data_IF_119917660781
#
_entry.id   IF_119917660781
#
_cell.length_a   1.000
_cell.length_b   1.000
_cell.length_c   1.000
_cell.angle_alpha   90.00
_cell.angle_beta   90.00
_cell.angle_gamma   90.00
#
_symmetry.space_group_name_H-M   'P 1'
#
loop_
_entity.id
_entity.type
_entity.pdbx_description
1 polymer ?
#
# COMPACT_ATOMS: atom_id res chain seq x y z
N UNK A 1 7.92 -23.05 -7.47
CA UNK A 1 9.29 -22.57 -6.83
C UNK A 1 8.60 -22.23 -5.59
N UNK A 2 9.83 -22.71 -4.53
CA UNK A 2 10.01 -22.28 -3.29
C UNK A 2 10.33 -21.10 -2.73
N UNK A 3 10.16 -20.65 -1.56
CA UNK A 3 10.73 -19.40 -0.71
C UNK A 3 12.45 -19.86 -1.24
N UNK A 4 12.63 -20.90 -0.69
CA UNK A 4 13.98 -21.39 -0.24
C UNK A 4 14.58 -21.25 -2.13
N UNK A 5 14.28 -21.82 -2.90
CA UNK A 5 14.15 -22.21 -4.13
C UNK A 5 14.44 -20.47 -4.45
N UNK A 6 13.58 -19.66 -4.40
CA UNK A 6 13.42 -18.47 -4.80
C UNK A 6 15.12 -17.45 -4.46
N UNK A 7 15.19 -17.58 -3.17
CA UNK A 7 16.65 -17.38 -2.18
C UNK A 7 17.86 -17.66 -2.84
N UNK A 8 17.88 -18.92 -3.58
CA UNK A 8 19.03 -19.84 -3.83
C UNK A 8 19.72 -18.79 -5.27
N UNK A 9 18.45 -17.88 -5.92
CA UNK A 9 19.28 -17.20 -6.91
C UNK A 9 19.78 -16.36 -6.58
N UNK A 10 20.81 -15.92 -7.85
CA UNK A 10 21.65 -15.04 -8.02
C UNK A 10 20.38 -13.43 -7.16
N UNK A 11 21.29 -12.45 -6.26
CA UNK A 11 20.25 -11.33 -6.10
C UNK A 11 19.32 -10.72 -7.12
N UNK A 12 20.48 -10.39 -7.95
CA UNK A 12 19.82 -9.83 -9.35
C UNK A 12 18.62 -10.27 -10.29
N UNK A 13 18.50 -11.48 -9.94
CA UNK A 13 17.14 -12.26 -10.34
C UNK A 13 16.32 -12.74 -9.53
N UNK A 14 16.38 -12.91 -8.15
CA UNK A 14 15.68 -12.75 -6.98
C UNK A 14 14.93 -11.92 -6.73
N UNK A 15 15.25 -10.39 -6.58
CA UNK A 15 15.11 -9.20 -7.16
C UNK A 15 13.80 -8.82 -7.64
N UNK A 16 13.69 -9.46 -9.00
CA UNK A 16 13.09 -9.55 -10.33
C UNK A 16 11.77 -10.58 -9.86
N UNK A 17 11.43 -11.03 -8.70
CA UNK A 17 10.93 -11.60 -8.88
C UNK A 17 9.68 -11.97 -7.75
N UNK A 18 8.55 -12.37 -8.13
CA UNK A 18 7.33 -12.22 -7.04
C UNK A 18 7.05 -13.60 -7.20
N UNK A 19 6.73 -14.31 -6.28
CA UNK A 19 5.49 -15.43 -6.23
C UNK A 19 4.53 -15.29 -6.20
N UNK A 20 3.68 -16.04 -7.03
CA UNK A 20 2.35 -16.18 -6.91
C UNK A 20 1.62 -17.70 -6.72
N UNK A 21 1.43 -18.61 -5.29
CA UNK A 21 0.87 -19.29 -4.78
C UNK A 21 2.24 -20.46 -5.59
N UNK A 22 3.53 -20.15 -5.38
CA UNK A 22 4.61 -20.78 -5.94
C UNK A 22 4.57 -20.93 -7.16
N UNK A 23 4.20 -19.91 -8.10
CA UNK A 23 4.59 -19.46 -9.63
C UNK A 23 5.73 -18.32 -9.71
N UNK A 24 6.68 -18.41 -10.25
CA UNK A 24 7.42 -17.20 -10.12
C UNK A 24 6.77 -15.91 -11.17
N UNK A 25 7.28 -14.95 -10.74
CA UNK A 25 5.97 -13.86 -11.85
C UNK A 25 7.88 -12.47 -11.65
N UNK A 26 7.21 -12.68 -13.48
CA UNK A 26 9.02 -11.40 -13.73
C UNK A 26 8.26 -10.13 -13.34
N UNK A 27 8.51 -9.57 -12.42
CA UNK A 27 8.51 -8.24 -12.16
C UNK A 27 9.35 -6.78 -12.71
N UNK A 28 10.30 -7.35 -13.52
CA UNK A 28 11.85 -6.14 -13.57
C UNK A 28 11.27 -5.05 -14.04
N UNK A 29 10.25 -4.92 -15.03
CA UNK A 29 9.58 -3.51 -15.82
C UNK A 29 8.81 -2.67 -15.10
N UNK A 30 8.26 -2.97 -13.35
CA UNK A 30 7.52 -2.33 -12.68
C UNK A 30 8.95 -1.97 -11.53
N UNK A 31 9.92 -2.60 -11.49
CA UNK A 31 11.12 -2.11 -10.67
C UNK A 31 12.12 -1.54 -10.97
N UNK A 32 11.92 -1.91 -12.95
CA UNK A 32 13.01 -0.84 -13.04
C UNK A 32 12.15 0.76 -13.54
N UNK A 33 10.78 0.94 -13.62
CA UNK A 33 10.26 2.13 -13.41
C UNK A 33 10.03 2.76 -12.17
N UNK A 34 10.23 2.10 -11.18
CA UNK A 34 10.46 2.73 -9.90
C UNK A 34 11.70 3.17 -9.47
N UNK A 35 12.70 2.40 -9.85
CA UNK A 35 13.82 3.14 -9.96
C UNK A 35 14.36 3.98 -10.80
N UNK A 36 14.11 4.06 -11.79
CA UNK A 36 14.48 5.08 -13.02
C UNK A 36 14.04 6.79 -12.28
N UNK A 37 13.03 6.64 -11.84
CA UNK A 37 12.14 8.14 -11.54
C UNK A 37 12.40 7.81 -9.91
N UNK A 38 13.20 9.46 -9.64
CA UNK A 38 13.60 9.91 -8.20
C UNK A 38 12.64 10.35 -7.73
N UNK A 39 11.68 10.54 -8.58
CA UNK A 39 10.29 11.29 -8.22
C UNK A 39 9.65 9.95 -7.06
N UNK A 40 9.20 8.94 -7.78
CA UNK A 40 8.71 7.46 -7.17
C UNK A 40 9.36 7.65 -5.67
N UNK A 41 10.89 7.05 -5.72
CA UNK A 41 11.28 7.36 -4.30
C UNK A 41 10.88 8.23 -3.31
N UNK A 42 11.03 9.60 -4.10
CA UNK A 42 11.11 10.66 -3.21
C UNK A 42 9.98 11.01 -2.36
N UNK A 43 8.46 10.64 -3.41
CA UNK A 43 7.35 10.42 -2.89
C UNK A 43 7.25 9.52 -2.24
N UNK A 44 7.78 8.41 -2.37
CA UNK A 44 6.84 6.86 -1.42
C UNK A 44 7.97 7.02 0.20
N UNK A 45 9.44 7.66 -0.07
CA UNK A 45 9.95 8.08 1.46
C UNK A 45 9.48 8.97 2.16
N UNK A 46 8.84 10.19 1.51
CA UNK A 46 7.91 11.36 2.02
C UNK A 46 7.08 10.52 2.80
N UNK A 47 6.25 9.88 2.03
CA UNK A 47 4.90 9.77 2.63
C UNK A 47 5.41 8.90 3.90
N UNK A 48 6.00 7.64 3.47
CA UNK A 48 6.30 6.62 4.61
C UNK A 48 6.59 7.22 6.11
N UNK A 49 7.75 8.30 5.77
CA UNK A 49 8.38 8.97 7.12
C UNK A 49 7.00 9.71 7.81
N UNK A 50 6.18 10.58 6.92
CA UNK A 50 4.99 11.04 7.20
C UNK A 50 3.99 10.32 7.97
N UNK A 51 3.73 9.07 7.59
CA UNK A 51 2.95 7.92 7.68
C UNK A 51 3.62 7.56 9.33
N UNK A 52 5.11 7.21 9.21
CA UNK A 52 5.83 6.71 10.74
C UNK A 52 5.51 8.09 12.12
N UNK A 53 5.30 9.20 11.30
CA UNK A 53 5.32 10.41 12.43
C UNK A 53 3.79 10.21 12.78
N UNK A 54 2.93 10.18 12.10
CA UNK A 54 1.65 10.20 12.36
C UNK A 54 0.98 8.65 13.26
N UNK A 55 1.90 7.45 13.11
CA UNK A 55 1.95 6.27 13.64
C UNK A 55 2.59 6.55 15.06
N UNK A 56 3.39 7.33 15.62
CA UNK A 56 4.00 7.64 16.45
C UNK A 56 3.47 8.13 17.02
N UNK A 57 2.26 9.03 16.66
CA UNK A 57 1.79 10.30 17.74
C UNK A 57 0.22 9.53 18.20
N UNK A 58 -0.16 8.93 17.12
CA UNK A 58 -1.50 7.97 17.59
C UNK A 58 -1.41 7.10 18.46
N UNK A 59 0.08 6.29 18.81
CA UNK A 59 0.77 5.17 19.37
C UNK A 59 0.52 6.19 21.19
N UNK A 60 1.23 7.04 21.38
CA UNK A 60 1.69 8.16 22.11
C UNK A 60 0.39 8.55 22.69
N UNK A 61 -0.59 8.87 22.23
CA UNK A 61 -2.49 9.05 22.75
C UNK A 61 -3.22 7.86 22.80
N UNK A 62 -3.03 6.74 22.72
CA UNK A 62 -3.83 6.04 22.70
C UNK A 62 -3.26 4.49 23.61
N UNK A 63 -3.33 4.16 24.61
CA UNK A 63 -3.31 2.92 24.99
C UNK A 63 -3.66 1.67 24.21
N UNK A 64 -2.36 1.07 24.24
CA UNK A 64 -2.78 -0.86 23.50
C UNK A 64 -3.11 -0.97 21.98
N UNK A 65 -2.45 0.13 21.22
CA UNK A 65 -2.34 -0.11 19.80
C UNK A 65 -0.89 0.04 19.31
N UNK A 66 -0.27 -0.52 18.78
CA UNK A 66 0.75 -0.58 18.22
C UNK A 66 0.87 -0.78 17.10
N UNK A 67 1.69 0.18 15.72
CA UNK A 67 1.80 0.33 14.38
C UNK A 67 3.33 0.55 14.15
N UNK A 68 3.52 -0.52 13.12
CA UNK A 68 4.87 -0.20 12.70
C UNK A 68 4.66 0.38 10.72
N UNK A 69 5.48 1.12 10.69
CA UNK A 69 5.30 1.71 9.35
C UNK A 69 6.88 1.36 8.07
N UNK A 70 6.33 0.69 6.97
CA UNK A 70 7.63 0.16 6.44
C UNK A 70 7.01 0.30 4.67
N UNK A 71 8.40 0.27 4.11
CA UNK A 71 8.18 0.66 2.88
C UNK A 71 9.49 -0.37 1.74
N UNK A 72 8.78 -0.39 0.65
CA UNK A 72 9.16 -1.42 -0.21
C UNK A 72 9.69 -3.07 0.50
N UNK A 73 9.12 -3.11 1.06
CA UNK A 73 9.28 -4.77 1.92
C UNK A 73 8.03 -5.90 1.91
N UNK A 74 8.71 -7.15 1.56
CA UNK A 74 7.78 -8.03 0.80
C UNK A 74 6.61 -8.40 2.00
N UNK A 75 5.25 -8.45 1.30
CA UNK A 75 4.14 -9.21 1.98
C UNK A 75 3.89 -9.82 2.11
N UNK A 76 3.57 -11.17 2.86
CA UNK A 76 2.93 -12.57 2.64
C UNK A 76 2.32 -12.78 2.43
N UNK A 77 1.07 -13.10 1.64
CA UNK A 77 -0.21 -13.94 2.00
C UNK A 77 -0.07 -15.47 2.15
N UNK A 78 0.99 -16.03 2.36
CA UNK A 78 1.28 -17.42 2.83
C UNK A 78 2.78 -17.56 3.70
N UNK A 79 1.89 -18.23 4.42
CA UNK A 79 3.20 -18.85 5.95
C UNK A 79 4.09 -19.50 5.34
N UNK A 80 3.95 -20.34 4.25
CA UNK A 80 5.29 -20.98 3.31
C UNK A 80 5.88 -19.97 2.56
N UNK A 81 5.50 -18.62 2.45
CA UNK A 81 5.99 -17.64 1.77
C UNK A 81 5.54 -18.19 0.16
N UNK A 82 5.26 -18.79 -0.35
CA UNK A 82 4.79 -18.99 -1.87
C UNK A 82 4.17 -18.17 -2.29
N UNK A 83 3.49 -16.86 -1.97
CA UNK A 83 2.65 -15.76 -2.58
C UNK A 83 2.67 -14.62 -1.69
N UNK A 84 3.56 -13.38 -2.28
CA UNK A 84 3.89 -12.22 -1.78
C UNK A 84 3.79 -11.25 -3.10
N UNK A 85 3.85 -10.28 -2.41
CA UNK A 85 3.76 -8.77 -2.64
C UNK A 85 4.51 -7.86 -2.83
N UNK A 86 5.16 -6.98 -2.93
CA UNK A 86 5.94 -5.85 -2.78
C UNK A 86 5.02 -4.46 -2.83
N UNK A 87 4.26 -3.86 -2.06
CA UNK A 87 3.92 -2.73 -1.76
C UNK A 87 4.91 -1.78 -1.58
N UNK A 88 4.91 -0.03 -2.17
CA UNK A 88 5.59 0.99 -2.03
C UNK A 88 5.87 1.57 -0.38
N UNK A 89 4.38 1.28 0.11
CA UNK A 89 4.50 1.58 1.48
C UNK A 89 3.18 1.08 2.43
N UNK A 90 3.56 0.44 3.17
CA UNK A 90 2.65 -0.45 4.14
C UNK A 90 2.26 -0.05 5.85
N UNK A 91 1.29 -0.33 6.44
CA UNK A 91 1.19 0.12 8.09
C UNK A 91 0.27 -1.29 8.39
N UNK A 92 1.22 -1.79 9.51
CA UNK A 92 1.18 -3.47 10.35
C UNK A 92 1.05 -2.81 11.82
N UNK A 93 0.06 -4.05 12.41
CA UNK A 93 0.38 -4.32 13.65
C UNK A 93 2.34 -4.21 14.21
N UNK A 94 2.66 -3.82 15.87
CA UNK A 94 4.29 -4.58 15.75
C UNK A 94 3.65 -6.15 15.65
N UNK A 95 4.74 -6.35 15.37
CA UNK A 95 5.50 -7.92 15.64
C UNK A 95 5.74 -8.38 16.93
N UNK A 96 5.65 -9.35 17.34
CA UNK A 96 5.85 -9.36 18.54
C UNK A 96 7.68 -10.12 18.42
N UNK A 97 8.16 -10.42 17.78
CA UNK A 97 9.29 -11.21 17.32
C UNK A 97 10.39 -10.11 16.39
N UNK A 98 11.49 -9.62 16.95
CA UNK A 98 12.58 -9.39 16.35
C UNK A 98 12.81 -9.56 14.95
N UNK A 99 12.86 -9.07 13.46
CA UNK A 99 13.15 -9.81 12.77
C UNK A 99 11.89 -10.66 11.83
N UNK A 100 11.12 -10.68 12.18
CA UNK A 100 9.82 -11.78 12.12
C UNK A 100 9.29 -11.08 10.19
N UNK A 101 8.38 -12.20 9.78
CA UNK A 101 8.28 -11.71 8.35
C UNK A 101 6.71 -10.68 8.88
N UNK A 102 6.47 -10.21 7.51
CA UNK A 102 5.23 -9.21 7.36
C UNK A 102 4.37 -9.80 6.45
N UNK A 103 3.47 -10.60 7.40
CA UNK A 103 1.67 -11.24 6.95
C UNK A 103 0.73 -10.23 6.23
N UNK A 104 0.18 -10.71 5.72
CA UNK A 104 -0.67 -9.73 5.26
C UNK A 104 -2.27 -9.66 6.55
N UNK A 105 -2.30 -10.19 7.60
CA UNK A 105 -3.16 -10.42 8.47
C UNK A 105 -2.19 -9.39 9.86
N UNK A 106 -1.22 -9.27 9.42
CA UNK A 106 -0.91 -7.90 10.42
C UNK A 106 -0.68 -6.65 9.66
N UNK A 107 -1.06 -6.34 8.17
CA UNK A 107 -0.99 -5.44 7.27
C UNK A 107 -2.35 -4.59 7.43
N UNK A 108 -2.54 -3.50 7.97
CA UNK A 108 -3.84 -2.80 8.31
C UNK A 108 -4.27 -2.07 7.01
N UNK A 109 -2.99 -1.39 6.16
CA UNK A 109 -2.94 -0.34 5.41
C UNK A 109 -1.58 -0.76 4.39
N UNK A 110 -2.07 -0.95 3.39
CA UNK A 110 -1.09 -0.97 2.12
C UNK A 110 -1.37 0.05 0.86
N UNK A 111 0.20 0.42 0.25
CA UNK A 111 -0.55 1.60 -0.55
C UNK A 111 0.86 1.68 -2.10
N UNK A 112 0.59 1.97 -3.17
CA UNK A 112 1.42 2.36 -4.25
C UNK A 112 1.38 3.16 -4.72
N UNK A 113 2.56 3.79 -4.40
CA UNK A 113 2.78 5.14 -5.83
C UNK A 113 3.03 4.75 -7.41
N UNK A 114 1.95 5.73 -7.88
CA UNK A 114 1.35 5.51 -9.20
C UNK A 114 2.64 6.22 -9.61
N UNK A 115 3.24 5.64 -10.86
CA UNK A 115 4.30 5.90 -11.87
C UNK A 115 3.11 5.84 -13.08
N UNK A 116 4.04 6.60 -14.31
CA UNK A 116 3.37 6.82 -15.82
C UNK A 116 3.69 5.31 -16.29
N UNK A 117 4.30 4.54 -15.81
CA UNK A 117 4.66 3.04 -16.42
C UNK A 117 3.50 2.33 -15.60
N UNK A 118 2.57 2.70 -14.42
CA UNK A 118 1.52 1.21 -13.68
C UNK A 118 0.76 1.41 -15.13
N UNK A 119 0.26 -0.07 -15.68
CA UNK A 119 -1.16 0.14 -16.34
C UNK A 119 -1.95 -0.45 -15.75
N UNK A 120 -3.22 0.21 -15.80
CA UNK A 120 -4.81 -0.47 -15.06
C UNK A 120 -4.71 -1.79 -14.87
N UNK A 121 -4.32 -2.75 -15.70
CA UNK A 121 -4.61 -4.04 -15.41
C UNK A 121 -3.54 -4.95 -14.32
N UNK A 122 -2.09 -3.89 -14.30
CA UNK A 122 -1.21 -4.52 -13.30
C UNK A 122 -1.94 -4.03 -11.83
N UNK A 123 -2.13 -2.81 -11.88
CA UNK A 123 -2.68 -2.07 -10.40
C UNK A 123 -3.97 -2.73 -10.00
N UNK A 124 -4.85 -2.86 -11.02
CA UNK A 124 -6.63 -4.14 -10.36
C UNK A 124 -5.93 -5.27 -10.47
N UNK A 125 -4.67 -5.92 -10.60
CA UNK A 125 -4.20 -7.25 -10.57
C UNK A 125 -3.66 -7.07 -8.76
N UNK A 126 -3.10 -6.38 -8.71
CA UNK A 126 -2.02 -6.29 -7.29
C UNK A 126 -3.69 -5.61 -6.26
N UNK A 127 -4.06 -4.83 -6.61
CA UNK A 127 -5.21 -4.65 -5.48
C UNK A 127 -6.29 -5.34 -5.60
N UNK A 128 -6.73 -6.22 -6.40
CA UNK A 128 -7.19 -7.66 -5.92
C UNK A 128 -6.82 -8.61 -5.09
N UNK A 129 -5.34 -8.67 -5.14
CA UNK A 129 -4.75 -9.46 -4.42
C UNK A 129 -4.78 -9.30 -2.88
N UNK A 130 -4.49 -7.53 -2.68
CA UNK A 130 -4.81 -7.10 -1.32
C UNK A 130 -6.11 -6.97 -0.77
N UNK A 131 -7.13 -7.06 -1.51
CA UNK A 131 -8.55 -7.76 -0.96
C UNK A 131 -8.79 -8.84 -1.00
N UNK A 132 -8.46 -9.66 -1.70
CA UNK A 132 -8.40 -11.45 -1.59
C UNK A 132 -7.70 -11.42 0.10
N UNK A 133 -6.17 -10.75 0.59
CA UNK A 133 -5.64 -10.88 2.00
C UNK A 133 -6.64 -10.11 3.45
N UNK A 134 -7.37 -9.72 2.64
CA UNK A 134 -8.38 -8.64 3.28
C UNK A 134 -8.01 -7.59 3.72
N UNK A 135 -6.80 -7.05 3.48
CA UNK A 135 -6.19 -5.90 4.22
C UNK A 135 -6.90 -4.83 4.30
N UNK A 136 -7.20 -4.20 5.59
CA UNK A 136 -8.72 -3.07 5.74
C UNK A 136 -8.51 -1.98 4.42
N UNK A 137 -7.18 -1.69 4.51
CA UNK A 137 -6.75 -0.14 3.89
C UNK A 137 -5.92 0.22 2.70
N UNK A 138 -6.26 0.33 1.61
CA UNK A 138 -5.54 0.50 0.40
C UNK A 138 -5.90 1.80 -0.03
N UNK A 139 -4.07 2.17 -0.86
CA UNK A 139 -3.99 3.94 -1.01
C UNK A 139 -2.99 3.81 -2.10
N UNK A 140 -4.13 4.35 -3.12
CA UNK A 140 -3.25 5.05 -4.05
C UNK A 140 -2.68 6.55 -4.55
N UNK A 141 -1.71 6.64 -5.22
CA UNK A 141 -0.84 7.50 -4.68
C UNK A 141 -0.33 8.25 -5.89
N UNK A 142 -1.19 9.24 -6.54
CA UNK A 142 -0.98 9.53 -8.17
C UNK A 142 0.10 10.69 -8.06
N UNK A 143 1.47 10.77 -9.31
CA UNK A 143 2.45 11.63 -9.32
C UNK A 143 2.25 12.21 -10.58
N UNK A 144 2.12 13.65 -10.34
CA UNK A 144 2.16 14.77 -11.63
C UNK A 144 3.50 14.95 -12.13
N UNK A 145 3.95 15.03 -13.32
CA UNK A 145 5.37 15.69 -13.93
C UNK A 145 5.24 16.88 -13.87
N UNK A 146 4.70 17.54 -13.78
CA UNK A 146 4.43 18.83 -14.04
C UNK A 146 3.67 20.05 -13.26
N UNK A 147 3.57 20.65 -12.56
CA UNK A 147 5.04 19.96 -11.29
C UNK A 147 4.95 18.80 -10.79
N UNK A 148 6.45 18.42 -10.59
CA UNK A 148 6.46 17.29 -9.94
C UNK A 148 5.77 17.38 -8.64
N UNK A 149 4.51 16.41 -8.09
CA UNK A 149 4.15 16.58 -7.07
C UNK A 149 3.12 15.51 -7.33
N UNK A 150 2.81 14.85 -5.72
CA UNK A 150 1.37 14.14 -5.86
C UNK A 150 0.42 15.19 -6.29
N UNK A 151 -0.14 14.46 -7.25
CA UNK A 151 -1.66 14.94 -7.51
C UNK A 151 -2.80 14.59 -6.62
N UNK A 152 -2.94 13.32 -6.56
CA UNK A 152 -3.82 12.75 -5.94
C UNK A 152 -3.73 11.57 -4.72
N UNK A 153 -4.26 11.60 -3.84
CA UNK A 153 -3.69 10.61 -2.78
C UNK A 153 -5.66 10.03 -2.98
N UNK A 154 -5.74 8.38 -2.61
CA UNK A 154 -7.10 7.71 -3.36
C UNK A 154 -6.99 6.91 -1.89
N UNK A 155 -8.42 6.97 -1.04
CA UNK A 155 -8.03 5.87 0.00
C UNK A 155 -9.59 4.83 -0.21
N UNK A 156 -8.90 3.70 0.21
CA UNK A 156 -9.92 2.47 -0.45
C UNK A 156 -9.96 1.57 0.72
N UNK A 157 -11.36 1.69 1.26
CA UNK A 157 -12.13 0.40 2.30
C UNK A 157 -12.11 -0.60 1.69
N UNK A 158 -11.76 -1.79 2.56
CA UNK A 158 -12.05 -3.35 1.80
C UNK A 158 -13.51 -3.51 2.12
N UNK A 159 -14.45 -4.02 1.43
CA UNK A 159 -15.51 -4.50 1.42
C UNK A 159 -16.00 -5.67 2.07
N UNK A 160 -16.32 -5.70 3.59
CA UNK A 160 -16.29 -7.65 4.05
C UNK A 160 -18.03 -6.96 3.75
N UNK A 161 -18.23 -8.26 3.86
CA UNK A 161 -19.35 -9.08 3.49
C UNK A 161 -20.66 -8.12 3.84
N UNK A 162 -20.76 -7.42 4.91
CA UNK A 162 -21.75 -6.94 5.73
C UNK A 162 -21.68 -4.89 5.22
N UNK A 163 -21.18 -4.54 4.19
CA UNK A 163 -20.92 -3.05 3.96
C UNK A 163 -21.91 -2.79 3.25
N UNK A 164 -22.60 -1.59 4.10
CA UNK A 164 -24.35 -0.79 4.06
C UNK A 164 -23.83 0.38 3.41
N UNK A 165 -23.99 0.85 2.58
CA UNK A 165 -24.31 1.99 2.11
C UNK A 165 -24.81 2.96 2.60
N UNK A 166 -24.25 4.04 3.20
CA UNK A 166 -24.97 5.47 3.83
C UNK A 166 -26.79 5.71 2.86
N UNK A 167 -27.39 5.86 3.31
CA UNK A 167 -28.74 6.39 2.63
C UNK A 167 -28.78 7.76 1.69
N UNK A 168 -29.12 7.66 0.05
CA UNK A 168 -28.78 8.38 -0.86
C UNK A 168 -27.90 8.33 -1.52
N UNK A 169 -26.56 7.28 -1.30
CA UNK A 169 -25.60 6.18 -1.96
C UNK A 169 -25.96 5.63 -2.88
N UNK A 170 -26.30 5.71 -4.10
CA UNK A 170 -26.32 4.46 -5.53
C UNK A 170 -24.58 4.27 -5.77
N UNK A 171 -24.31 3.00 -5.84
CA UNK A 171 -23.44 2.50 -6.44
C UNK A 171 -23.83 2.79 -7.95
N UNK A 172 -22.64 2.84 -8.69
CA UNK A 172 -22.91 2.54 -10.03
C UNK A 172 -22.40 1.05 -10.18
N UNK A 173 -21.97 0.24 -9.32
CA UNK A 173 -22.08 -1.60 -9.21
C UNK A 173 -22.43 -1.69 -7.81
N UNK A 174 -23.25 -2.86 -7.70
CA UNK A 174 -22.80 -3.63 -6.42
C UNK A 174 -21.89 -3.37 -5.90
N UNK A 175 -21.29 -3.55 -4.62
CA UNK A 175 -20.04 -3.26 -3.56
C UNK A 175 -19.87 -5.19 -4.01
N UNK A 176 -19.11 -5.37 -4.85
CA UNK A 176 -18.81 -7.37 -4.72
C UNK A 176 -18.32 -7.16 -3.00
N UNK A 177 -18.62 -8.29 -2.24
CA UNK A 177 -18.07 -8.61 -0.94
C UNK A 177 -16.42 -9.08 -1.90
N UNK A 178 -15.28 -8.16 -0.99
CA UNK A 178 -13.98 -8.68 -1.64
C UNK A 178 -13.24 -7.72 -2.21
N UNK A 179 -14.26 -6.55 -2.56
CA UNK A 179 -13.72 -5.64 -3.17
C UNK A 179 -13.14 -4.19 -2.68
N UNK A 180 -12.29 -3.61 -3.18
CA UNK A 180 -11.81 -2.27 -2.39
C UNK A 180 -13.39 -1.27 -2.68
N UNK A 181 -13.86 -0.45 -2.02
CA UNK A 181 -14.66 0.61 -2.65
C UNK A 181 -13.72 2.01 -1.81
N UNK A 182 -14.00 2.60 -2.92
CA UNK A 182 -13.10 4.42 -2.52
C UNK A 182 -13.75 5.14 -1.53
N UNK A 183 -13.39 5.15 -0.39
CA UNK A 183 -13.89 6.45 0.74
C UNK A 183 -13.37 7.69 0.85
N UNK A 184 -11.91 8.07 0.36
CA UNK A 184 -11.50 9.45 0.19
C UNK A 184 -10.62 9.84 -1.00
N UNK A 185 -11.22 11.08 -1.57
CA UNK A 185 -9.75 11.34 -2.30
C UNK A 185 -9.45 12.77 -1.93
N UNK A 186 -8.32 12.99 -2.11
CA UNK A 186 -7.32 14.20 -1.90
C UNK A 186 -6.46 14.94 -2.60
N UNK A 187 -6.61 16.08 -3.23
CA UNK A 187 -5.83 16.85 -4.48
C UNK A 187 -5.10 18.08 -3.48
N UNK A 188 -4.45 18.36 -4.32
CA UNK A 188 -3.65 19.63 -3.57
C UNK A 188 -4.92 20.91 -3.86
N UNK A 189 -5.72 20.95 -4.78
CA UNK A 189 -6.56 22.14 -5.37
C UNK A 189 -7.72 21.76 -4.48
N UNK A 190 -8.22 20.68 -3.60
CA UNK A 190 -9.69 20.44 -2.86
C UNK A 190 -9.12 20.82 -1.83
N UNK A 191 -7.87 20.23 -0.97
CA UNK A 191 -7.62 20.12 0.37
C UNK A 191 -6.41 20.81 0.74
N UNK A 192 -6.00 21.08 2.03
CA UNK A 192 -5.18 21.37 2.71
C UNK A 192 -3.75 19.96 2.91
N UNK A 193 -4.30 18.86 2.87
CA UNK A 193 -3.85 17.75 3.23
C UNK A 193 -4.25 16.28 2.80
N UNK A 194 -3.75 15.51 3.26
CA UNK A 194 -4.29 13.75 3.23
C UNK A 194 -4.76 14.25 5.18
N UNK A 195 -6.37 13.71 5.03
CA UNK A 195 -6.79 13.62 6.05
C UNK A 195 -7.76 12.56 6.67
N UNK A 196 -7.40 11.33 7.12
CA UNK A 196 -8.26 10.02 7.71
C UNK A 196 -7.97 9.53 8.99
N UNK A 197 -9.51 9.26 9.88
CA UNK A 197 -9.62 8.65 10.88
C UNK A 197 -8.65 6.75 11.49
N UNK A 198 -8.39 6.62 10.24
CA UNK A 198 -7.94 4.96 9.86
C UNK A 198 -6.68 4.73 9.13
N UNK A 199 -5.74 4.10 9.65
CA UNK A 199 -6.28 3.08 10.49
C UNK A 199 -5.75 3.77 11.77
N UNK A 200 -5.39 5.10 12.17
CA UNK A 200 -5.56 5.54 12.73
C UNK A 200 -6.05 6.61 12.61
N UNK A 201 -5.99 8.47 13.49
CA UNK A 201 -5.97 9.50 12.75
C UNK A 201 -4.84 9.95 12.07
N UNK A 202 -4.53 10.58 10.81
CA UNK A 202 -3.40 10.81 10.04
C UNK A 202 -3.70 11.98 9.49
N UNK A 203 -3.19 13.24 9.32
CA UNK A 203 -3.49 14.38 8.84
C UNK A 203 -1.72 14.81 8.11
N UNK A 204 -2.07 14.57 6.91
CA UNK A 204 -0.15 15.08 6.40
C UNK A 204 -0.43 16.04 5.22
N UNK A 205 0.02 17.37 5.89
CA UNK A 205 0.06 18.14 5.18
C UNK A 205 0.50 18.28 3.56
N UNK A 206 -0.04 18.80 2.86
CA UNK A 206 0.84 19.23 1.20
C UNK A 206 2.12 19.49 1.24
N UNK A 207 2.51 20.53 2.07
CA UNK A 207 3.45 20.82 2.88
C UNK A 207 4.59 19.80 2.89
N UNK A 208 4.67 19.03 3.79
CA UNK A 208 5.19 17.78 4.09
C UNK A 208 5.51 16.85 2.94
N UNK A 209 5.22 17.07 2.02
CA UNK A 209 5.04 16.18 0.82
C UNK A 209 5.24 16.81 -0.28
N UNK A 210 5.80 17.92 -0.53
CA UNK A 210 6.06 18.80 -1.75
C UNK A 210 8.18 18.51 -1.68
N UNK A 211 8.40 18.95 -3.15
CA UNK A 211 9.39 18.44 -3.94
C UNK A 211 10.33 19.60 -3.25
#
# INVERSE_FOLDING_TARGET
MTWDELMELPEEIAENIELRDGRPVWVADEIYAKRSTGEHQTFTRRLTNTLETAARQAMSSTAGSCWEVESENNLFFTRDRSSFVTPDFMINHCRDAEYDWIYAEDAVLVGEVLSPANTPPLLEAKKARYAAARIPWYWEVDLAPNPRRISAVRQYAFAAVDFHLPEGVTPLRPPKAGEYILTGEWTPEAAEGVGTLHPFPIHIPWSDLAY
#
